data_IF_558678273668
#
_entry.id   IF_558678273668
#
_cell.length_a   1.000
_cell.length_b   1.000
_cell.length_c   1.000
_cell.angle_alpha   90.00
_cell.angle_beta   90.00
_cell.angle_gamma   90.00
#
_symmetry.space_group_name_H-M   'P 1'
#
loop_
_entity.id
_entity.type
_entity.pdbx_description
1 polymer ?
#
# COMPACT_ATOMS: atom_id res chain seq x y z
N UNK A 1 -33.03 -21.93 -9.30
CA UNK A 1 -34.00 -21.16 -8.96
C UNK A 1 -33.50 -21.37 -7.11
N UNK A 2 -33.76 -20.53 -6.49
CA UNK A 2 -33.47 -20.50 -4.80
C UNK A 2 -32.53 -21.39 -4.50
N UNK A 3 -31.61 -20.26 -3.63
CA UNK A 3 -31.10 -19.79 -2.52
C UNK A 3 -31.59 -20.50 -1.16
N UNK A 4 -30.59 -20.86 -0.66
CA UNK A 4 -31.13 -21.72 0.92
C UNK A 4 -29.70 -21.24 1.91
N UNK A 5 -29.48 -19.88 2.53
CA UNK A 5 -29.40 -19.55 3.37
C UNK A 5 -28.80 -20.40 4.90
N UNK A 6 -27.45 -20.44 4.92
CA UNK A 6 -27.36 -20.74 6.67
C UNK A 6 -26.96 -19.48 7.40
N UNK A 7 -27.75 -19.25 8.03
CA UNK A 7 -28.20 -18.56 9.19
C UNK A 7 -27.20 -19.53 10.43
N UNK A 8 -26.19 -19.22 10.88
CA UNK A 8 -25.97 -19.68 12.29
C UNK A 8 -25.50 -18.61 12.69
N UNK A 9 -26.17 -18.03 13.43
CA UNK A 9 -26.06 -17.47 14.65
C UNK A 9 -25.21 -18.06 15.89
N UNK A 10 -24.16 -17.73 16.15
CA UNK A 10 -23.41 -18.21 17.78
C UNK A 10 -22.94 -16.89 18.07
N UNK A 11 -23.93 -16.33 19.12
CA UNK A 11 -23.99 -15.37 20.59
C UNK A 11 -23.20 -15.88 21.46
N UNK A 12 -22.16 -15.28 21.99
CA UNK A 12 -21.81 -16.05 23.44
C UNK A 12 -20.43 -14.63 23.37
N UNK A 13 -20.70 -14.34 24.55
CA UNK A 13 -19.99 -13.03 25.23
C UNK A 13 -18.68 -13.66 26.15
N UNK A 14 -17.72 -13.17 25.82
CA UNK A 14 -16.61 -13.93 27.20
C UNK A 14 -15.65 -12.57 27.10
N UNK A 15 -15.18 -11.90 28.29
CA UNK A 15 -14.55 -11.11 28.10
C UNK A 15 -13.01 -10.95 27.98
N UNK A 16 -12.41 -9.33 27.82
CA UNK A 16 -11.11 -8.74 27.64
C UNK A 16 -10.03 -9.99 27.97
N UNK A 17 -9.16 -9.49 27.06
CA UNK A 17 -7.59 -9.51 27.07
C UNK A 17 -6.68 -9.39 25.97
N UNK A 18 -6.62 -8.27 25.29
CA UNK A 18 -5.05 -8.18 24.35
C UNK A 18 -5.38 -8.49 22.76
N UNK A 19 -5.20 -7.74 21.97
CA UNK A 19 -4.93 -7.73 20.51
C UNK A 19 -5.92 -8.92 19.84
N UNK A 20 -7.44 -8.20 19.51
CA UNK A 20 -7.79 -8.70 18.62
C UNK A 20 -7.31 -8.16 17.54
N UNK A 21 -6.63 -8.44 16.58
CA UNK A 21 -6.50 -8.35 15.20
C UNK A 21 -7.62 -8.58 14.09
N UNK A 22 -8.78 -8.27 14.43
CA UNK A 22 -9.82 -8.23 13.28
C UNK A 22 -8.61 -7.57 12.24
N UNK A 23 -9.11 -8.97 11.34
CA UNK A 23 -8.77 -8.43 9.91
C UNK A 23 -9.63 -7.45 9.54
N UNK A 24 -9.01 -6.08 9.20
CA UNK A 24 -9.74 -5.14 8.60
C UNK A 24 -10.03 -5.25 7.57
N UNK A 25 -11.36 -5.22 7.43
CA UNK A 25 -11.79 -4.80 5.83
C UNK A 25 -10.81 -4.18 4.61
N UNK A 26 -10.76 -4.60 3.42
CA UNK A 26 -10.54 -3.99 2.60
C UNK A 26 -10.88 -2.37 2.78
N UNK A 27 -11.90 -2.28 2.96
CA UNK A 27 -12.94 -0.55 2.61
C UNK A 27 -12.73 -0.02 4.22
N UNK A 28 -12.65 -1.03 5.13
CA UNK A 28 -12.38 0.19 6.43
C UNK A 28 -10.64 0.50 6.52
N UNK A 29 -9.73 -0.51 5.92
CA UNK A 29 -8.08 0.45 5.38
C UNK A 29 -8.28 0.82 4.80
N UNK A 30 -8.83 1.01 3.64
CA UNK A 30 -9.36 2.36 2.46
C UNK A 30 -9.81 3.63 3.09
N UNK A 31 -10.67 3.44 4.30
CA UNK A 31 -11.26 4.40 4.98
C UNK A 31 -10.12 5.14 6.20
N UNK A 32 -9.28 4.36 7.08
CA UNK A 32 -8.52 4.50 7.35
C UNK A 32 -7.42 5.86 6.88
N UNK A 33 -7.30 4.96 5.69
CA UNK A 33 -5.24 5.60 4.72
C UNK A 33 -6.35 7.14 4.47
N UNK A 34 -7.30 7.08 4.02
CA UNK A 34 -8.27 8.88 3.80
C UNK A 34 -8.33 9.59 5.22
N UNK A 35 -8.65 9.31 6.18
CA UNK A 35 -9.15 10.20 7.96
C UNK A 35 -8.53 9.84 8.74
N UNK A 36 -7.53 8.67 9.03
CA UNK A 36 -7.33 8.02 10.05
C UNK A 36 -6.04 8.83 10.72
N UNK A 37 -5.78 8.79 12.38
CA UNK A 37 -4.66 8.95 12.46
C UNK A 37 -3.36 8.80 12.05
N UNK A 38 -2.15 8.77 11.96
CA UNK A 38 -1.01 8.42 11.51
C UNK A 38 -0.75 6.83 11.71
N UNK A 39 -0.98 6.29 12.60
CA UNK A 39 -0.71 5.05 13.29
C UNK A 39 -1.77 4.10 12.07
N UNK A 40 -3.29 4.51 12.45
CA UNK A 40 -4.34 3.54 11.34
C UNK A 40 -3.76 4.52 9.94
N UNK A 41 -3.43 4.85 9.49
CA UNK A 41 -2.68 5.53 8.14
C UNK A 41 -1.90 4.63 7.83
N UNK A 42 -0.29 4.32 8.81
CA UNK A 42 0.65 3.26 8.17
C UNK A 42 0.41 2.03 8.20
N UNK A 43 -0.47 1.47 9.34
CA UNK A 43 -1.15 0.18 9.38
C UNK A 43 -1.50 -0.02 8.26
N UNK A 44 -2.88 0.58 8.16
CA UNK A 44 -3.76 0.41 6.33
C UNK A 44 -3.19 0.09 5.01
N UNK A 45 -1.86 0.98 5.04
CA UNK A 45 -0.56 0.83 3.56
C UNK A 45 0.08 -0.31 3.91
N UNK A 46 -0.10 -0.60 4.84
CA UNK A 46 1.25 -2.14 5.28
C UNK A 46 0.35 -3.34 5.39
N UNK A 47 -1.12 -3.25 5.74
CA UNK A 47 -2.04 -4.71 5.97
C UNK A 47 -2.55 -4.51 4.67
N UNK A 48 -2.80 -3.77 3.96
CA UNK A 48 -3.88 -3.67 2.39
C UNK A 48 -3.31 -5.09 1.68
N UNK A 49 -4.32 -5.70 1.56
CA UNK A 49 -4.07 -7.22 0.68
C UNK A 49 -3.56 -6.56 -0.62
N UNK A 50 -3.02 -7.57 -1.32
CA UNK A 50 -2.34 -7.35 -3.21
C UNK A 50 -3.50 -7.85 -3.92
N UNK A 51 -4.69 -8.67 -3.21
CA UNK A 51 -5.66 -9.32 -3.92
C UNK A 51 -6.22 -8.65 -5.19
N UNK A 52 -6.67 -7.52 -4.71
CA UNK A 52 -7.72 -6.48 -5.82
C UNK A 52 -7.21 -4.97 -6.30
N UNK A 53 -5.49 -5.14 -6.84
CA UNK A 53 -4.70 -3.64 -6.94
C UNK A 53 -5.79 -2.66 -7.74
N UNK A 54 -6.83 -3.17 -8.34
CA UNK A 54 -8.39 -1.72 -8.89
C UNK A 54 -8.83 -1.42 -7.45
N UNK A 55 -8.93 -1.84 -6.44
CA UNK A 55 -9.83 -1.26 -5.08
C UNK A 55 -8.58 -0.79 -4.31
N UNK A 56 -7.14 -0.79 -4.16
CA UNK A 56 -6.18 -0.43 -3.68
C UNK A 56 -5.39 0.43 -4.25
N UNK A 57 -5.83 0.68 -5.88
CA UNK A 57 -4.58 1.48 -6.35
C UNK A 57 -4.64 3.12 -6.08
N UNK A 58 -5.83 3.53 -6.02
CA UNK A 58 -6.48 4.87 -5.87
C UNK A 58 -5.87 5.79 -4.68
N UNK A 59 -5.91 4.65 -3.80
CA UNK A 59 -5.82 4.72 -2.34
C UNK A 59 -3.93 5.32 -2.28
N UNK A 60 -3.72 4.07 -2.53
CA UNK A 60 -1.82 3.61 -2.60
C UNK A 60 -1.01 5.22 -3.24
N UNK A 61 -1.87 5.61 -4.39
CA UNK A 61 -1.52 6.85 -5.28
C UNK A 61 -1.76 7.96 -4.34
N UNK A 62 -2.85 8.16 -3.40
CA UNK A 62 -3.47 9.36 -2.57
C UNK A 62 -2.18 9.57 -1.27
N UNK A 63 -2.06 7.81 -0.88
CA UNK A 63 -0.73 8.00 0.03
C UNK A 63 0.42 8.53 -0.31
N UNK A 64 1.02 8.13 -1.67
CA UNK A 64 2.41 9.03 -1.82
C UNK A 64 2.32 10.15 -1.17
N UNK A 65 1.57 11.11 -1.26
CA UNK A 65 1.03 12.32 -1.09
C UNK A 65 1.08 12.89 0.20
N UNK A 66 1.09 12.00 1.40
CA UNK A 66 1.10 11.58 3.14
C UNK A 66 2.21 12.93 3.37
N UNK A 67 2.00 13.44 4.72
CA UNK A 67 2.75 14.11 5.51
C UNK A 67 3.64 13.46 5.88
N UNK A 68 3.15 12.19 6.02
CA UNK A 68 4.31 11.20 7.07
C UNK A 68 5.20 10.96 5.72
N UNK A 69 6.29 10.64 6.03
CA UNK A 69 7.32 10.21 5.35
C UNK A 69 7.16 8.61 5.05
N UNK A 70 6.65 7.87 6.47
CA UNK A 70 6.94 6.36 6.42
C UNK A 70 5.77 5.94 5.37
N UNK A 71 4.57 6.85 5.18
CA UNK A 71 2.97 6.20 4.80
C UNK A 71 3.60 6.43 3.27
N UNK A 72 4.19 7.53 2.61
CA UNK A 72 4.75 8.10 1.26
C UNK A 72 5.47 6.41 1.05
N UNK A 73 6.42 6.22 1.74
CA UNK A 73 7.96 5.19 1.80
C UNK A 73 6.82 3.81 1.55
N UNK A 74 5.68 3.66 2.46
CA UNK A 74 5.01 2.42 2.53
C UNK A 74 4.41 2.04 1.31
N UNK A 75 3.30 3.43 0.54
CA UNK A 75 2.85 3.33 -0.57
C UNK A 75 3.44 2.99 -1.80
N UNK A 76 5.05 3.31 -1.78
CA UNK A 76 6.01 3.58 -2.60
C UNK A 76 6.49 1.86 -3.11
N UNK A 77 6.83 1.37 -1.91
CA UNK A 77 6.84 0.02 -1.85
C UNK A 77 5.99 -0.83 -2.26
N UNK A 78 4.96 -0.74 -1.83
CA UNK A 78 3.38 -1.44 -1.98
C UNK A 78 2.68 -1.52 -3.40
N UNK A 79 2.72 -0.48 -4.52
CA UNK A 79 2.66 -0.15 -5.64
C UNK A 79 3.53 -0.85 -6.15
N UNK A 80 5.40 -1.00 -5.79
CA UNK A 80 6.06 -1.75 -6.64
C UNK A 80 5.82 -3.61 -6.17
N UNK A 81 5.21 -3.78 -5.17
CA UNK A 81 4.85 -4.70 -4.66
C UNK A 81 3.64 -5.53 -5.76
N UNK A 82 2.83 -4.70 -6.08
CA UNK A 82 1.99 -5.31 -6.90
C UNK A 82 1.91 -4.94 -8.07
N UNK A 83 3.58 -4.25 -9.08
CA UNK A 83 3.70 -4.44 -10.04
C UNK A 83 3.02 -3.91 -11.33
N UNK A 84 2.86 -4.77 -12.67
CA UNK A 84 2.38 -4.02 -13.77
C UNK A 84 0.84 -3.90 -13.65
N UNK A 85 0.53 -4.46 -12.73
CA UNK A 85 -1.05 -3.97 -12.33
C UNK A 85 -1.30 -2.36 -11.82
N UNK A 86 0.03 -1.68 -11.57
CA UNK A 86 0.43 -0.45 -11.19
C UNK A 86 0.79 0.90 -11.70
N UNK A 87 0.47 0.19 -12.68
CA UNK A 87 1.02 1.38 -14.36
C UNK A 87 0.21 2.88 -13.95
N UNK A 88 -0.70 2.77 -13.46
CA UNK A 88 -1.35 3.95 -13.12
C UNK A 88 -0.94 5.04 -12.11
N UNK A 89 0.29 4.46 -11.64
CA UNK A 89 0.99 5.15 -10.36
C UNK A 89 2.18 5.84 -10.72
N UNK A 90 2.32 5.31 -12.04
CA UNK A 90 3.80 5.68 -12.73
C UNK A 90 4.24 7.66 -12.36
N UNK A 91 2.60 7.91 -12.59
CA UNK A 91 2.98 9.96 -13.10
C UNK A 91 3.71 9.96 -11.51
N UNK A 92 2.59 9.36 -10.20
CA UNK A 92 3.01 9.39 -8.87
C UNK A 92 4.15 9.42 -8.19
N UNK A 93 4.27 7.96 -8.75
CA UNK A 93 5.93 8.01 -8.78
C UNK A 93 7.22 8.67 -8.75
N UNK A 94 6.63 8.93 -10.38
CA UNK A 94 7.68 10.02 -11.14
C UNK A 94 7.99 11.62 -10.02
N UNK A 95 6.82 11.84 -9.70
CA UNK A 95 6.88 12.85 -8.56
C UNK A 95 7.57 12.91 -7.50
N UNK A 96 7.08 11.55 -6.80
CA UNK A 96 7.89 10.85 -5.79
C UNK A 96 9.53 10.40 -6.07
N UNK A 97 10.36 10.70 -6.62
CA UNK A 97 11.38 10.97 -7.12
C UNK A 97 12.02 12.12 -6.38
N UNK A 98 11.35 13.23 -6.25
CA UNK A 98 11.80 14.66 -5.76
C UNK A 98 11.47 14.43 -4.34
N UNK A 99 11.07 13.67 -3.37
CA UNK A 99 10.77 13.61 -2.61
C UNK A 99 11.52 14.27 -1.37
N UNK A 100 11.52 14.93 -0.19
CA UNK A 100 11.94 15.35 0.90
C UNK A 100 12.89 14.25 1.59
N UNK A 101 12.39 12.67 1.54
CA UNK A 101 12.70 11.45 2.60
C UNK A 101 13.71 10.55 1.49
N UNK A 102 14.71 10.32 1.34
CA UNK A 102 15.79 9.57 0.35
C UNK A 102 15.31 8.22 0.32
N UNK A 103 14.72 7.75 1.46
CA UNK A 103 14.07 6.69 1.47
C UNK A 103 12.80 6.44 0.43
N UNK A 104 11.86 7.33 0.69
CA UNK A 104 10.26 7.69 -0.54
C UNK A 104 11.34 7.47 -1.94
N UNK A 105 12.30 8.47 -2.14
CA UNK A 105 13.00 8.51 -3.51
C UNK A 105 13.36 7.19 -4.02
N UNK A 106 14.15 6.60 -3.21
CA UNK A 106 14.74 5.13 -3.69
C UNK A 106 13.68 3.91 -3.59
N UNK A 107 12.35 4.40 -2.70
CA UNK A 107 11.53 3.31 -2.93
C UNK A 107 10.42 3.62 -4.24
N UNK A 108 10.54 4.81 -4.91
CA UNK A 108 10.01 5.00 -5.73
C UNK A 108 10.60 4.45 -7.15
N UNK A 109 11.85 4.98 -7.15
CA UNK A 109 12.61 4.24 -8.32
C UNK A 109 12.88 3.08 -8.25
N UNK A 110 12.78 2.36 -7.24
CA UNK A 110 12.78 0.70 -7.41
C UNK A 110 10.92 0.11 -7.68
N UNK A 111 10.55 1.34 -7.45
CA UNK A 111 8.67 0.74 -7.80
C UNK A 111 8.28 0.95 -9.14
N UNK A 112 8.97 1.59 -9.88
CA UNK A 112 9.03 2.22 -10.87
C UNK A 112 9.58 1.24 -11.70
N UNK A 113 10.72 0.64 -11.64
CA UNK A 113 11.35 -0.50 -12.09
C UNK A 113 10.57 -2.01 -12.20
N UNK A 114 9.80 -1.51 -11.20
CA UNK A 114 9.34 -3.12 -10.87
C UNK A 114 8.04 -3.50 -11.68
N UNK A 115 7.22 -2.24 -11.68
CA UNK A 115 5.50 -1.46 -12.40
C UNK A 115 6.20 -1.66 -14.22
N UNK A 116 7.11 -1.09 -14.23
CA UNK A 116 7.90 -0.89 -15.76
C UNK A 116 9.42 -1.36 -15.93
N UNK A 117 9.90 -2.80 -16.12
CA UNK A 117 10.90 -2.43 -16.30
C UNK A 117 11.85 -2.09 -17.63
N UNK A 118 10.60 -2.35 -19.06
CA UNK A 118 11.16 -2.09 -19.87
C UNK A 118 11.31 -0.60 -20.23
N UNK A 119 10.51 0.51 -19.07
CA UNK A 119 10.58 1.76 -19.20
C UNK A 119 11.67 2.13 -18.33
N UNK A 120 11.52 1.57 -17.21
CA UNK A 120 12.44 2.01 -15.96
C UNK A 120 13.87 0.89 -15.47
N UNK A 121 14.56 0.51 -16.35
CA UNK A 121 15.49 -0.40 -16.24
C UNK A 121 16.08 -0.45 -14.94
N UNK A 122 16.09 -1.59 -14.13
CA UNK A 122 17.15 -1.41 -12.65
C UNK A 122 18.62 -1.30 -13.16
N UNK A 123 19.31 -0.54 -12.29
CA UNK A 123 20.72 -0.18 -12.91
C UNK A 123 21.70 -1.47 -12.63
N UNK A 124 22.67 -1.66 -13.19
CA UNK A 124 23.25 -3.19 -12.37
C UNK A 124 23.83 -2.67 -11.67
N UNK A 125 23.85 -3.55 -10.42
CA UNK A 125 23.98 -3.82 -8.91
C UNK A 125 25.58 -2.88 -9.10
N UNK A 126 26.25 -3.10 -9.73
CA UNK A 126 27.94 -2.67 -9.54
C UNK A 126 28.24 -1.06 -9.54
N UNK A 127 27.11 -0.68 -10.04
CA UNK A 127 27.28 1.29 -10.23
C UNK A 127 26.90 1.95 -9.19
N UNK A 128 26.29 1.13 -7.88
CA UNK A 128 26.61 1.78 -6.69
C UNK A 128 27.71 1.77 -5.73
N UNK A 129 28.95 1.86 -6.17
CA UNK A 129 30.56 1.76 -5.73
C UNK A 129 31.00 3.36 -5.82
N UNK A 130 31.05 4.67 -5.13
CA UNK A 130 31.36 5.54 -5.53
C UNK A 130 30.59 6.31 -5.33
N UNK A 131 30.38 6.86 -3.75
CA UNK A 131 30.48 8.17 -3.20
C UNK A 131 30.18 8.11 -1.72
#
# INVERSE_FOLDING_TARGET
MSIRTYLVLVLGALACAGCGTKEKSTSELLTDLKGGDERDRVIAVRTVPNGEPAQVLPALIEALKDKENDIRLSAAIKLGVIGEPARDALPALEAALSDRDARVRGAAGKAMSRIDPVKYPTPPKSAVKGR
#
